data_IF_815463190674
#
_entry.id   IF_815463190674
#
_cell.length_a   1.000
_cell.length_b   1.000
_cell.length_c   1.000
_cell.angle_alpha   90.00
_cell.angle_beta   90.00
_cell.angle_gamma   90.00
#
_symmetry.space_group_name_H-M   'P 1'
#
loop_
_entity.id
_entity.type
_entity.pdbx_description
1 polymer ?
#
# COMPACT_ATOMS: atom_id res chain seq x y z
N UNK A 1 -44.47 20.62 -12.05
CA UNK A 1 -43.99 21.16 -11.22
C UNK A 1 -43.08 20.28 -9.83
N UNK A 2 -42.18 20.24 -9.59
CA UNK A 2 -41.53 21.16 -9.54
C UNK A 2 -39.88 21.11 -10.23
N UNK A 3 -38.98 22.22 -10.63
CA UNK A 3 -38.16 22.33 -11.72
C UNK A 3 -36.42 21.25 -11.28
N UNK A 4 -35.85 20.86 -12.15
CA UNK A 4 -34.09 20.26 -12.26
C UNK A 4 -33.52 21.85 -11.92
N UNK A 5 -32.05 21.34 -10.84
CA UNK A 5 -31.06 22.08 -11.12
C UNK A 5 -29.58 20.76 -11.73
N UNK A 6 -29.30 20.52 -12.65
CA UNK A 6 -28.26 20.77 -12.60
C UNK A 6 -27.29 21.49 -12.30
N UNK A 7 -26.16 21.03 -11.93
CA UNK A 7 -24.89 22.30 -11.40
C UNK A 7 -23.65 20.74 -11.56
N UNK A 8 -22.86 21.36 -12.83
CA UNK A 8 -21.18 21.10 -12.85
C UNK A 8 -20.73 22.14 -12.37
N UNK A 9 -18.89 21.46 -12.55
CA UNK A 9 -17.90 21.82 -12.48
C UNK A 9 -17.05 22.34 -10.83
N UNK A 10 -16.27 21.79 -10.16
CA UNK A 10 -14.91 21.59 -11.01
C UNK A 10 -14.04 21.21 -10.41
N UNK A 11 -12.81 20.82 -10.90
CA UNK A 11 -11.50 20.51 -10.37
C UNK A 11 -10.81 21.00 -9.30
N UNK A 12 -9.64 20.49 -8.29
CA UNK A 12 -8.73 20.31 -8.09
C UNK A 12 -8.51 19.86 -7.52
N UNK A 13 -6.96 19.01 -8.25
CA UNK A 13 -5.72 18.40 -8.07
C UNK A 13 -4.78 18.78 -7.02
N UNK A 14 -4.94 18.26 -5.82
CA UNK A 14 -3.85 18.65 -4.56
C UNK A 14 -2.96 19.57 -4.98
N UNK A 15 -2.65 20.81 -5.21
CA UNK A 15 -0.98 21.48 -5.27
C UNK A 15 -0.47 21.64 -4.35
N UNK A 16 0.27 20.38 -4.08
CA UNK A 16 1.61 20.64 -2.94
C UNK A 16 2.62 21.42 -3.34
N UNK A 17 2.78 22.59 -4.06
CA UNK A 17 3.86 23.85 -4.04
C UNK A 17 2.86 25.06 -3.65
N UNK A 18 2.72 24.95 -2.16
CA UNK A 18 2.00 26.33 -1.05
C UNK A 18 3.99 26.88 -1.28
N UNK A 19 4.04 27.85 -1.50
CA UNK A 19 5.12 28.78 -2.46
C UNK A 19 5.57 29.36 -0.46
N UNK A 20 6.45 28.67 0.44
CA UNK A 20 6.75 29.86 1.58
C UNK A 20 6.73 30.93 1.44
N UNK A 21 5.72 31.83 2.58
CA UNK A 21 5.23 32.87 2.93
C UNK A 21 6.35 33.37 2.78
N UNK A 22 7.10 34.88 2.35
CA UNK A 22 8.19 35.68 2.59
C UNK A 22 8.35 36.40 3.63
N UNK A 23 8.34 36.00 4.55
CA UNK A 23 7.74 36.51 5.99
C UNK A 23 8.71 35.94 6.90
N UNK A 24 9.89 35.12 7.18
CA UNK A 24 10.73 34.98 8.02
C UNK A 24 12.28 34.63 7.65
N UNK A 25 12.62 36.29 8.54
CA UNK A 25 14.01 36.34 9.27
C UNK A 25 15.43 35.70 8.55
N UNK A 26 15.39 37.30 8.02
CA UNK A 26 17.50 37.03 8.08
C UNK A 26 18.28 36.54 9.04
N UNK A 27 18.31 35.17 8.83
CA UNK A 27 19.20 34.70 10.37
C UNK A 27 20.79 34.52 9.15
N UNK A 28 21.70 34.70 9.11
CA UNK A 28 23.18 34.28 8.41
C UNK A 28 23.57 33.07 9.04
N UNK A 29 22.81 32.03 8.34
CA UNK A 29 24.15 30.83 8.56
C UNK A 29 25.43 30.61 6.97
N UNK A 30 26.21 30.71 7.64
CA UNK A 30 27.22 30.62 6.59
C UNK A 30 26.90 29.67 5.79
N UNK A 31 26.88 29.93 4.35
CA UNK A 31 26.60 29.36 2.97
C UNK A 31 27.75 28.52 2.81
N UNK A 32 27.88 27.42 3.07
CA UNK A 32 28.61 26.02 2.93
C UNK A 32 28.14 24.99 3.53
N UNK A 33 27.22 24.08 3.45
CA UNK A 33 27.35 22.86 2.37
C UNK A 33 26.31 21.86 2.42
N UNK A 34 24.48 22.97 1.98
CA UNK A 34 23.68 21.60 1.47
C UNK A 34 23.22 22.12 0.34
N UNK A 35 23.83 22.44 -0.90
CA UNK A 35 23.59 22.74 -2.23
C UNK A 35 24.15 21.94 -3.31
N UNK A 36 24.82 20.29 -3.35
CA UNK A 36 25.16 19.86 -4.41
C UNK A 36 24.47 18.27 -4.51
N UNK A 37 23.31 18.49 -4.03
CA UNK A 37 22.75 16.86 -3.94
C UNK A 37 21.50 17.26 -5.38
N UNK A 38 21.07 18.02 -5.70
CA UNK A 38 20.25 17.91 -6.49
C UNK A 38 20.51 18.91 -7.86
N UNK A 39 21.75 19.23 -8.32
CA UNK A 39 21.97 19.87 -9.95
C UNK A 39 22.86 19.25 -10.55
N UNK A 40 22.65 17.79 -11.03
CA UNK A 40 23.72 16.82 -11.83
C UNK A 40 23.08 16.93 -12.85
N UNK A 41 21.62 17.33 -13.78
CA UNK A 41 21.63 16.46 -14.57
C UNK A 41 21.03 17.23 -16.09
N UNK A 42 20.63 18.63 -15.45
CA UNK A 42 20.18 19.27 -16.58
C UNK A 42 21.23 19.96 -17.72
N UNK A 43 22.87 19.43 -17.48
CA UNK A 43 23.63 20.14 -18.32
C UNK A 43 24.12 19.05 -19.24
N UNK A 44 23.85 17.41 -18.82
CA UNK A 44 23.97 16.60 -19.89
C UNK A 44 22.41 16.22 -20.64
N UNK A 45 21.44 16.99 -19.89
CA UNK A 45 19.88 16.78 -21.05
C UNK A 45 19.99 17.65 -21.63
N UNK A 46 20.67 18.62 -21.63
CA UNK A 46 20.90 20.06 -22.76
C UNK A 46 21.77 19.40 -24.30
N UNK A 47 22.58 18.30 -23.65
CA UNK A 47 23.01 17.73 -24.89
C UNK A 47 22.87 16.62 -25.68
N UNK A 48 21.79 16.19 -25.04
CA UNK A 48 21.23 14.72 -25.64
C UNK A 48 20.02 15.50 -26.89
N UNK A 49 19.37 14.17 -27.84
CA UNK A 49 18.62 14.90 -28.90
C UNK A 49 17.37 14.52 -27.56
N UNK A 50 15.95 15.11 -28.28
CA UNK A 50 14.97 15.04 -27.71
C UNK A 50 14.21 13.76 -27.77
N UNK A 51 15.04 12.66 -28.89
CA UNK A 51 14.78 11.33 -29.27
C UNK A 51 14.97 10.57 -28.07
N UNK A 52 16.18 11.17 -27.84
CA UNK A 52 17.22 10.05 -26.84
C UNK A 52 16.50 10.29 -25.14
N UNK A 53 16.45 11.54 -24.76
CA UNK A 53 15.51 11.87 -23.73
C UNK A 53 14.53 11.24 -23.41
N UNK A 54 13.49 11.23 -24.83
CA UNK A 54 12.21 10.44 -24.68
C UNK A 54 12.07 8.62 -23.97
N UNK A 55 13.32 8.26 -24.91
CA UNK A 55 13.79 6.97 -25.08
C UNK A 55 14.14 6.39 -23.45
N UNK A 56 15.07 7.50 -22.81
CA UNK A 56 15.27 7.07 -21.52
C UNK A 56 14.46 7.01 -20.61
N UNK A 57 13.65 7.78 -20.64
CA UNK A 57 12.40 8.68 -19.94
C UNK A 57 11.84 6.94 -19.84
N UNK A 58 10.92 6.54 -21.14
CA UNK A 58 10.02 4.91 -21.57
C UNK A 58 10.68 4.09 -20.60
N UNK A 59 11.74 3.68 -21.27
CA UNK A 59 12.75 2.77 -20.80
C UNK A 59 12.72 2.80 -18.94
N UNK A 60 12.76 4.16 -18.03
CA UNK A 60 12.41 3.55 -16.65
C UNK A 60 11.22 4.00 -16.51
N UNK A 61 9.93 4.05 -17.30
CA UNK A 61 8.42 4.46 -16.48
C UNK A 61 8.74 2.51 -17.18
N UNK A 62 8.96 1.80 -18.30
CA UNK A 62 9.03 0.68 -17.88
C UNK A 62 9.37 -0.21 -16.95
N UNK A 63 10.57 -0.03 -16.31
CA UNK A 63 11.52 -0.17 -15.33
C UNK A 63 10.22 -0.27 -14.24
N UNK A 64 9.84 0.30 -13.98
CA UNK A 64 8.81 1.11 -12.90
C UNK A 64 8.09 0.10 -12.68
N UNK A 65 7.13 0.02 -13.69
CA UNK A 65 5.95 -0.68 -13.90
C UNK A 65 6.51 -1.99 -13.37
N UNK A 66 7.19 -2.36 -14.35
CA UNK A 66 7.61 -4.13 -13.87
C UNK A 66 7.78 -4.38 -12.47
N UNK A 67 9.00 -3.01 -11.82
CA UNK A 67 9.13 -3.35 -10.31
C UNK A 67 7.73 -3.64 -9.87
N UNK A 68 6.98 -2.48 -9.87
CA UNK A 68 5.71 -2.50 -9.30
C UNK A 68 4.79 -3.54 -9.12
N UNK A 69 4.49 -3.84 -10.63
CA UNK A 69 3.99 -5.20 -10.75
C UNK A 69 4.40 -6.55 -10.39
N UNK A 70 5.50 -6.67 -9.82
CA UNK A 70 6.58 -7.63 -9.25
C UNK A 70 6.09 -7.35 -7.87
N UNK A 71 6.17 -6.46 -6.98
CA UNK A 71 5.77 -6.04 -5.84
C UNK A 71 4.14 -6.40 -5.46
N UNK A 72 3.35 -6.07 -5.97
CA UNK A 72 1.95 -6.35 -6.06
C UNK A 72 1.49 -7.43 -6.38
N UNK A 73 1.92 -8.21 -7.35
CA UNK A 73 2.24 -9.64 -7.31
C UNK A 73 2.72 -10.57 -5.94
N UNK A 74 4.09 -10.21 -5.50
CA UNK A 74 4.00 -10.79 -4.18
C UNK A 74 3.39 -10.36 -2.83
N UNK A 75 2.76 -9.17 -3.26
CA UNK A 75 1.56 -8.47 -1.46
C UNK A 75 0.45 -9.78 -1.98
N UNK A 76 -0.21 -9.76 -3.12
CA UNK A 76 -1.26 -10.63 -3.15
C UNK A 76 -0.97 -12.34 -3.23
N UNK A 77 0.01 -12.81 -3.50
CA UNK A 77 0.32 -14.32 -3.01
C UNK A 77 0.37 -14.23 -1.88
N UNK A 78 1.43 -12.92 -0.34
CA UNK A 78 1.33 -13.25 0.55
C UNK A 78 -0.16 -12.69 1.27
N UNK A 79 -0.58 -12.44 0.83
CA UNK A 79 -2.46 -12.02 1.25
C UNK A 79 -3.62 -13.56 0.83
N UNK A 80 -3.46 -14.06 -0.11
CA UNK A 80 -4.07 -15.28 -0.53
C UNK A 80 -3.18 -15.97 0.58
N UNK A 81 -1.87 -16.53 1.10
CA UNK A 81 -1.43 -17.25 1.91
C UNK A 81 -1.94 -16.97 2.86
N UNK A 82 -1.76 -16.26 3.76
CA UNK A 82 -2.69 -15.67 4.80
C UNK A 82 -3.88 -16.39 5.20
N UNK A 83 -5.14 -15.82 3.83
CA UNK A 83 -6.47 -16.19 3.50
C UNK A 83 -6.30 -17.66 3.87
N UNK A 84 -5.60 -18.23 3.21
CA UNK A 84 -5.45 -19.71 2.88
C UNK A 84 -5.40 -20.21 4.18
N UNK A 85 -4.55 -19.98 4.80
CA UNK A 85 -4.34 -20.45 6.64
C UNK A 85 -5.07 -20.18 7.08
N UNK A 86 -5.88 -19.02 7.42
CA UNK A 86 -7.05 -18.45 7.95
C UNK A 86 -8.28 -18.94 7.87
N UNK A 87 -8.24 -19.71 6.62
CA UNK A 87 -9.63 -20.58 5.85
C UNK A 87 -9.52 -22.04 6.40
N UNK A 88 -8.18 -22.46 6.23
CA UNK A 88 -7.86 -23.75 6.63
C UNK A 88 -8.17 -24.26 8.08
N UNK A 89 -7.82 -23.01 9.04
CA UNK A 89 -8.46 -23.24 10.60
C UNK A 89 -9.31 -23.39 11.21
N UNK A 90 -10.24 -21.86 10.04
CA UNK A 90 -11.64 -21.56 10.45
C UNK A 90 -12.64 -22.96 9.94
N UNK A 91 -12.26 -23.95 9.18
CA UNK A 91 -12.71 -24.76 8.41
C UNK A 91 -12.47 -26.13 9.49
N UNK A 92 -11.86 -26.22 10.08
CA UNK A 92 -11.39 -27.27 11.02
C UNK A 92 -12.24 -26.55 12.58
N UNK A 93 -12.11 -25.35 12.75
CA UNK A 93 -12.57 -25.28 13.43
C UNK A 93 -14.15 -25.55 13.58
N UNK A 94 -14.75 -25.13 12.56
CA UNK A 94 -15.89 -25.13 12.51
C UNK A 94 -15.84 -26.15 12.33
N UNK A 95 -15.66 -27.73 11.78
CA UNK A 95 -15.71 -28.75 11.50
C UNK A 95 -16.20 -29.64 13.27
N UNK A 96 -15.04 -28.92 14.27
CA UNK A 96 -15.15 -29.55 15.53
C UNK A 96 -16.74 -28.71 16.24
N UNK A 97 -16.98 -27.67 15.71
CA UNK A 97 -17.91 -27.49 16.31
C UNK A 97 -19.24 -27.22 16.15
N UNK A 98 -19.42 -28.12 14.94
CA UNK A 98 -20.62 -28.77 14.36
C UNK A 98 -20.66 -30.24 14.84
N UNK A 99 -19.85 -30.43 15.97
CA UNK A 99 -19.97 -32.18 16.13
C UNK A 99 -21.08 -32.48 17.55
N UNK A 100 -21.74 -33.47 16.92
CA UNK A 100 -23.06 -33.30 17.95
C UNK A 100 -22.52 -34.94 18.59
N UNK A 101 -23.21 -35.12 19.88
CA UNK A 101 -23.14 -36.53 20.39
C UNK A 101 -24.28 -36.76 19.65
N UNK A 102 -24.99 -38.51 20.05
CA UNK A 102 -26.02 -39.14 19.52
C UNK A 102 -27.50 -38.35 20.24
N UNK A 103 -27.22 -37.78 21.22
CA UNK A 103 -28.31 -37.05 21.78
C UNK A 103 -28.24 -35.70 21.21
N UNK A 104 -27.53 -35.22 20.41
CA UNK A 104 -27.52 -34.39 19.83
C UNK A 104 -27.00 -32.88 20.50
N UNK A 105 -26.33 -33.15 21.39
CA UNK A 105 -25.97 -32.34 22.70
C UNK A 105 -24.04 -31.90 21.94
N UNK A 106 -23.88 -30.67 22.43
CA UNK A 106 -22.40 -29.90 21.73
C UNK A 106 -21.35 -31.05 22.48
N UNK A 107 -20.20 -31.36 21.28
CA UNK A 107 -19.16 -32.13 22.11
C UNK A 107 -18.31 -31.19 22.81
N UNK A 108 -18.15 -30.58 24.45
CA UNK A 108 -17.44 -29.95 25.09
C UNK A 108 -16.19 -30.17 24.79
N UNK A 109 -15.50 -31.44 25.29
CA UNK A 109 -14.22 -31.58 24.55
C UNK A 109 -13.66 -31.43 23.69
N UNK A 110 -13.98 -31.18 22.14
CA UNK A 110 -14.16 -30.73 21.20
C UNK A 110 -13.95 -29.11 20.99
N UNK A 111 -14.41 -28.51 22.07
CA UNK A 111 -14.95 -27.07 21.47
C UNK A 111 -13.57 -26.33 22.60
N UNK A 112 -12.99 -27.15 23.98
CA UNK A 112 -12.06 -26.74 24.86
C UNK A 112 -10.96 -27.18 24.12
N UNK A 113 -10.50 -28.34 23.19
CA UNK A 113 -9.56 -28.14 22.76
C UNK A 113 -8.90 -26.65 21.60
N UNK A 114 -10.32 -26.64 20.78
CA UNK A 114 -9.98 -25.46 20.16
C UNK A 114 -9.43 -24.11 21.11
N UNK A 115 -10.31 -23.77 22.08
CA UNK A 115 -9.68 -22.87 23.47
C UNK A 115 -8.61 -22.95 23.35
N UNK A 116 -7.88 -24.21 23.88
CA UNK A 116 -6.42 -24.76 24.15
C UNK A 116 -5.23 -24.17 23.15
N UNK A 117 -5.57 -24.62 21.94
CA UNK A 117 -5.10 -24.56 20.45
C UNK A 117 -4.73 -22.60 20.29
N UNK A 118 -6.25 -22.23 20.80
CA UNK A 118 -6.04 -20.61 20.79
C UNK A 118 -4.81 -19.84 21.65
N UNK A 119 -4.89 -20.60 23.12
CA UNK A 119 -4.05 -19.74 24.39
C UNK A 119 -2.92 -20.36 24.09
N UNK A 120 -2.59 -21.57 23.11
CA UNK A 120 -0.86 -21.39 22.96
C UNK A 120 -0.29 -20.88 21.59
N UNK A 121 -1.29 -20.46 20.82
CA UNK A 121 -1.20 -19.65 19.83
C UNK A 121 -0.53 -18.15 20.32
N UNK A 122 -1.44 -17.72 21.29
CA UNK A 122 -1.25 -16.36 21.76
C UNK A 122 -0.23 -16.43 22.94
N UNK A 123 -0.04 -16.89 23.00
CA UNK A 123 1.41 -17.09 24.79
C UNK A 123 2.57 -17.39 23.80
N UNK A 124 2.69 -17.77 22.40
CA UNK A 124 4.19 -18.16 21.66
C UNK A 124 4.07 -16.49 21.08
#
# INVERSE_FOLDING_TARGET
>A
MKQGTSGQKGVEPDNDNARPNLRARFVALPFRCIRNAYYYDDEEKEKMSAYERAKKVYEQIQEEKQQQRLLRKQEEEERQAALEKYEKTKKKANKLFRKRSRKGQPNLGAQVEVLLEKIERKGK
#
